data_IF_527368319570
#
_entry.id   IF_527368319570
#
_cell.length_a   1.000
_cell.length_b   1.000
_cell.length_c   1.000
_cell.angle_alpha   90.00
_cell.angle_beta   90.00
_cell.angle_gamma   90.00
#
_symmetry.space_group_name_H-M   'P 1'
#
loop_
_entity.id
_entity.type
_entity.pdbx_description
1 polymer ?
#
# COMPACT_ATOMS: atom_id res chain seq x y z
N UNK A 1 8.72 -8.98 11.70
CA UNK A 1 9.53 -7.82 11.33
C UNK A 1 8.01 -6.74 10.79
N UNK A 2 8.06 -5.21 11.41
CA UNK A 2 7.36 -4.38 11.35
C UNK A 2 6.88 -3.29 9.49
N UNK A 3 5.96 -3.52 9.08
CA UNK A 3 6.29 -2.64 7.66
C UNK A 3 4.79 -1.77 7.65
N UNK A 4 4.97 -0.88 6.68
CA UNK A 4 3.47 0.11 6.42
C UNK A 4 3.33 -0.60 4.86
N UNK A 5 1.51 -1.05 5.09
CA UNK A 5 1.14 -1.33 4.06
C UNK A 5 -0.28 -1.45 3.64
N UNK A 6 -0.47 -0.99 2.88
CA UNK A 6 -1.56 -0.85 1.49
C UNK A 6 -1.76 -1.38 0.69
N UNK A 7 -3.26 -1.37 0.28
CA UNK A 7 -3.46 -2.48 -0.59
C UNK A 7 -4.40 -2.58 -1.55
N UNK A 8 -4.49 -2.79 -3.16
CA UNK A 8 -5.03 -2.27 -4.05
C UNK A 8 -5.57 -3.14 -4.48
N UNK A 9 -6.99 -3.16 -5.34
CA UNK A 9 -7.39 -4.06 -6.52
C UNK A 9 -8.01 -3.29 -7.53
N UNK A 10 -8.10 -4.08 -8.84
CA UNK A 10 -8.87 -4.09 -10.02
C UNK A 10 -10.46 -3.93 -9.22
N UNK A 11 -11.04 -2.73 -9.47
CA UNK A 11 -12.44 -3.28 -9.50
C UNK A 11 -13.28 -4.07 -10.24
N UNK A 12 -12.72 -3.60 -11.72
CA UNK A 12 -13.99 -4.31 -12.45
C UNK A 12 -13.06 -5.66 -13.06
N UNK A 13 -14.08 -7.12 -13.55
CA UNK A 13 -13.15 -7.73 -14.34
C UNK A 13 -12.54 -8.04 -15.00
N UNK A 14 -12.90 -6.41 -16.51
CA UNK A 14 -12.71 -6.15 -17.70
C UNK A 14 -11.24 -5.60 -18.02
N UNK A 15 -10.75 -5.00 -17.06
CA UNK A 15 -9.13 -4.25 -17.08
C UNK A 15 -8.36 -5.07 -17.09
N UNK A 16 -7.95 -5.33 -18.30
CA UNK A 16 -6.04 -5.60 -18.28
C UNK A 16 -5.53 -4.88 -18.00
N UNK A 17 -4.96 -4.22 -16.78
CA UNK A 17 -3.57 -3.44 -16.43
C UNK A 17 -2.15 -4.25 -16.15
N UNK A 18 -1.50 -3.55 -17.12
CA UNK A 18 -0.34 -3.91 -17.19
C UNK A 18 0.69 -2.95 -16.42
N UNK A 19 2.21 -3.20 -16.43
CA UNK A 19 3.00 -2.88 -15.67
C UNK A 19 2.62 -1.42 -15.01
N UNK A 20 2.06 -1.79 -13.57
CA UNK A 20 1.42 -1.26 -12.78
C UNK A 20 3.16 -1.23 -11.69
N UNK A 21 3.22 0.11 -11.61
CA UNK A 21 4.42 1.17 -10.42
C UNK A 21 3.82 1.68 -9.77
N UNK A 22 4.31 1.33 -8.69
CA UNK A 22 4.05 2.29 -6.83
C UNK A 22 4.82 3.19 -6.55
N UNK A 23 4.72 4.21 -6.02
CA UNK A 23 6.04 5.28 -5.32
C UNK A 23 5.04 5.62 -4.61
N UNK A 24 5.79 5.41 -3.35
CA UNK A 24 5.52 5.98 -1.55
C UNK A 24 6.58 6.93 -1.14
N UNK A 25 5.72 8.29 -0.84
CA UNK A 25 6.84 9.50 -0.54
C UNK A 25 6.38 9.61 1.29
N UNK A 26 6.73 9.34 2.22
CA UNK A 26 6.91 9.95 3.62
C UNK A 26 7.17 11.41 3.41
N UNK A 27 6.33 12.47 4.09
CA UNK A 27 5.74 13.71 4.21
C UNK A 27 6.23 13.79 6.20
N UNK A 28 6.75 14.66 6.71
CA UNK A 28 6.90 15.08 7.73
C UNK A 28 7.26 16.03 8.20
N UNK A 29 7.22 16.80 9.36
CA UNK A 29 7.84 17.85 9.94
C UNK A 29 8.73 17.53 11.03
N UNK A 30 10.11 18.47 10.33
CA UNK A 30 11.25 18.40 11.20
C UNK A 30 11.78 20.08 11.15
N UNK A 31 12.68 19.88 12.06
CA UNK A 31 12.93 21.28 12.53
C UNK A 31 12.40 22.65 11.82
N UNK A 32 10.91 22.43 11.48
CA UNK A 32 10.20 24.03 11.32
C UNK A 32 10.05 23.32 9.80
N UNK A 33 10.55 22.72 9.28
CA UNK A 33 10.22 22.47 7.86
C UNK A 33 9.79 20.68 6.88
N UNK A 34 8.69 20.99 5.91
CA UNK A 34 8.83 19.79 5.83
C UNK A 34 9.48 19.01 5.18
N UNK A 35 9.40 17.64 5.20
CA UNK A 35 10.76 16.89 4.76
C UNK A 35 10.20 15.92 4.01
N UNK A 36 10.65 15.38 2.58
CA UNK A 36 10.11 14.00 2.24
C UNK A 36 11.14 13.15 1.73
N UNK A 37 10.56 12.03 1.55
CA UNK A 37 11.16 10.60 2.11
C UNK A 37 11.10 9.80 1.51
N UNK A 38 11.75 9.18 -0.19
CA UNK A 38 10.95 8.24 -1.17
C UNK A 38 11.38 6.46 -0.10
N UNK A 39 9.97 6.12 0.05
CA UNK A 39 10.10 4.82 0.81
C UNK A 39 10.70 3.43 -0.04
N UNK A 40 11.67 2.86 0.09
CA UNK A 40 11.25 1.37 -0.40
C UNK A 40 10.57 0.67 -0.54
N UNK A 41 9.96 0.04 -1.53
CA UNK A 41 9.27 -1.02 -1.37
C UNK A 41 9.86 -2.30 -1.55
N UNK A 42 9.05 -3.21 -1.10
CA UNK A 42 9.68 -4.73 -1.78
C UNK A 42 9.26 -4.73 -2.47
N UNK A 43 7.98 -4.55 -3.33
CA UNK A 43 8.13 -4.47 -4.84
C UNK A 43 7.70 -3.77 -5.43
N UNK A 44 8.46 -2.67 -6.21
CA UNK A 44 7.93 -1.65 -6.74
C UNK A 44 7.16 -1.14 -7.70
N UNK A 45 7.31 -2.73 -8.98
CA UNK A 45 6.58 -2.61 -10.28
C UNK A 45 5.97 -4.26 -10.42
N UNK A 46 4.85 -4.45 -10.55
CA UNK A 46 4.40 -5.78 -11.10
C UNK A 46 3.96 -5.57 -12.77
N UNK A 47 4.05 -6.46 -13.49
CA UNK A 47 4.04 -6.49 -14.92
C UNK A 47 2.36 -6.76 -15.04
N UNK A 48 2.41 -7.96 -14.16
CA UNK A 48 0.73 -8.20 -14.09
C UNK A 48 -0.11 -8.13 -13.44
N UNK A 49 -1.63 -7.31 -13.32
CA UNK A 49 -2.19 -6.62 -12.53
C UNK A 49 -3.21 -7.42 -12.31
N UNK A 50 -3.42 -8.77 -11.56
CA UNK A 50 -4.44 -9.68 -12.35
C UNK A 50 -5.72 -9.38 -11.11
N UNK A 51 -5.42 -8.67 -10.15
CA UNK A 51 -7.00 -8.69 -9.23
C UNK A 51 -6.96 -7.62 -8.25
N UNK A 52 -5.40 -8.28 -7.06
CA UNK A 52 -5.18 -7.12 -5.91
C UNK A 52 -3.41 -7.26 -5.71
N UNK A 53 -3.11 -6.41 -4.90
CA UNK A 53 -1.47 -6.14 -4.54
C UNK A 53 -2.12 -5.40 -3.71
N UNK A 54 -0.89 -6.11 -2.19
CA UNK A 54 -0.32 -5.52 -0.87
C UNK A 54 0.91 -5.07 -1.13
N UNK A 55 1.11 -3.94 -1.10
CA UNK A 55 2.12 -3.44 -0.81
C UNK A 55 2.63 -2.90 0.12
N UNK A 56 3.92 -2.99 0.47
CA UNK A 56 5.10 -3.10 1.36
C UNK A 56 6.37 -2.37 1.73
N UNK A 57 6.44 -1.70 2.77
CA UNK A 57 7.80 -0.72 2.98
C UNK A 57 8.41 -1.62 4.47
N UNK A 58 9.15 -2.45 4.17
CA UNK A 58 9.29 -3.06 5.00
C UNK A 58 10.10 -1.93 5.89
N UNK A 59 10.00 -1.85 7.83
CA UNK A 59 10.66 -1.12 8.69
C UNK A 59 11.78 -1.38 9.04
N UNK A 60 12.77 -1.18 8.40
CA UNK A 60 14.52 -1.36 8.88
C UNK A 60 14.71 -0.26 9.52
N UNK A 61 16.06 -0.86 9.87
CA UNK A 61 17.17 0.90 10.32
C UNK A 61 17.59 1.32 9.10
N UNK A 62 17.34 1.62 7.92
CA UNK A 62 17.56 2.15 6.74
C UNK A 62 15.73 3.12 6.49
N UNK A 63 14.93 2.59 6.96
CA UNK A 63 13.46 3.45 7.34
C UNK A 63 13.61 5.06 7.99
N UNK A 64 13.12 5.49 7.17
CA UNK A 64 12.87 7.13 7.77
C UNK A 64 11.90 7.01 8.93
N UNK A 65 11.02 5.92 9.28
CA UNK A 65 9.84 5.75 10.46
C UNK A 65 10.40 4.60 11.63
N UNK A 66 12.01 4.32 10.83
CA UNK A 66 12.26 3.08 11.94
C UNK A 66 12.56 3.31 13.47
N UNK A 67 12.01 2.78 14.54
CA UNK A 67 12.12 3.07 15.84
C UNK A 67 11.13 4.13 16.24
N UNK A 68 10.17 5.05 15.33
CA UNK A 68 9.04 5.98 15.65
C UNK A 68 7.67 5.13 16.08
N UNK A 69 7.34 6.15 17.02
CA UNK A 69 6.10 5.73 17.48
C UNK A 69 4.72 6.08 17.11
N UNK A 70 3.69 5.98 17.33
CA UNK A 70 2.82 6.70 16.81
C UNK A 70 2.02 8.01 17.42
N UNK A 71 3.03 8.08 18.56
CA UNK A 71 3.18 9.80 19.00
C UNK A 71 4.21 10.72 18.18
N UNK A 72 5.04 9.68 17.80
CA UNK A 72 6.09 10.27 16.91
C UNK A 72 5.69 11.05 15.47
N UNK A 73 4.69 9.75 15.00
CA UNK A 73 3.89 10.00 13.95
C UNK A 73 3.20 11.62 13.77
N UNK A 74 2.47 11.53 14.58
CA UNK A 74 1.39 12.46 14.88
C UNK A 74 2.25 13.97 15.42
N UNK A 75 3.52 13.51 15.69
CA UNK A 75 3.86 15.16 16.64
C UNK A 75 4.47 15.55 15.16
N UNK A 76 5.27 14.64 14.22
CA UNK A 76 5.23 15.39 12.79
C UNK A 76 4.72 15.18 11.78
N UNK A 77 3.02 15.12 12.15
CA UNK A 77 2.39 15.38 11.04
C UNK A 77 2.39 14.72 10.18
N UNK A 78 2.56 13.27 10.50
CA UNK A 78 3.29 12.63 8.94
C UNK A 78 2.06 12.08 7.85
N UNK A 79 2.45 12.13 7.22
CA UNK A 79 1.66 11.53 5.48
C UNK A 79 2.13 10.40 4.94
N UNK A 80 1.71 9.45 4.09
CA UNK A 80 2.14 9.11 2.89
C UNK A 80 1.69 9.30 1.66
N UNK A 81 2.41 9.75 1.34
CA UNK A 81 2.14 9.87 -0.31
C UNK A 81 1.47 8.92 -1.06
N UNK A 82 0.95 8.73 -1.80
CA UNK A 82 0.92 7.20 -2.82
C UNK A 82 0.90 7.69 -4.00
N UNK A 83 1.75 7.05 -5.13
CA UNK A 83 1.27 7.51 -6.77
C UNK A 83 1.35 6.10 -7.20
N UNK A 84 0.39 5.61 -8.21
CA UNK A 84 0.34 4.45 -8.56
C UNK A 84 -0.06 5.11 -9.90
N UNK A 85 1.25 3.77 -10.88
CA UNK A 85 0.76 3.96 -12.11
C UNK A 85 0.65 3.26 -13.18
N UNK A 86 -0.47 2.56 -14.01
CA UNK A 86 -0.44 1.55 -14.76
C UNK A 86 -0.81 1.83 -16.33
N UNK A 87 -0.23 0.93 -16.95
CA UNK A 87 -0.79 0.68 -18.33
C UNK A 87 -2.12 0.14 -18.85
N UNK A 88 -3.19 0.89 -18.86
CA UNK A 88 -4.85 0.39 -19.24
C UNK A 88 -4.52 -0.43 -20.67
N UNK A 89 -4.65 -1.94 -20.69
CA UNK A 89 -5.01 -2.00 -22.33
C UNK A 89 -5.79 -2.15 -23.07
N UNK A 90 -7.00 -1.79 -22.40
CA UNK A 90 -8.25 -1.03 -22.84
C UNK A 90 -8.31 -0.62 -23.57
N UNK A 91 -7.93 0.84 -22.32
CA UNK A 91 -7.66 2.24 -23.38
C UNK A 91 -6.23 2.86 -23.96
N UNK A 92 -5.52 1.52 -24.09
CA UNK A 92 -3.68 1.59 -24.61
C UNK A 92 -3.16 3.06 -24.28
N UNK A 93 -3.24 3.23 -23.08
CA UNK A 93 -2.90 4.56 -22.24
C UNK A 93 -2.33 4.23 -20.83
N UNK A 94 -1.20 5.16 -20.12
CA UNK A 94 -1.00 4.82 -18.72
C UNK A 94 -2.13 5.88 -18.15
N UNK A 95 -2.51 5.36 -16.78
CA UNK A 95 -3.34 6.12 -15.96
C UNK A 95 -2.68 6.09 -14.74
N UNK A 96 -3.12 6.89 -14.02
CA UNK A 96 -2.00 6.88 -12.41
C UNK A 96 -3.47 7.05 -11.61
N UNK A 97 -2.94 6.87 -10.04
CA UNK A 97 -4.29 7.37 -9.12
C UNK A 97 -3.35 7.93 -8.07
N UNK A 98 -3.87 8.88 -7.22
CA UNK A 98 -2.90 9.30 -6.39
C UNK A 98 -3.65 9.29 -4.77
N UNK A 99 -3.30 8.87 -3.83
CA UNK A 99 -3.72 8.62 -2.47
C UNK A 99 -2.90 9.40 -1.25
N UNK A 100 -3.84 9.51 -0.35
CA UNK A 100 -2.55 9.59 0.81
C UNK A 100 -3.12 9.15 2.01
N UNK A 101 -2.36 8.56 2.94
CA UNK A 101 -2.38 8.02 4.40
C UNK A 101 -1.84 9.39 5.66
N UNK A 102 -2.79 9.58 6.39
CA UNK A 102 -2.03 10.53 7.39
C UNK A 102 -2.20 9.43 8.54
N UNK A 103 -1.03 10.13 9.38
CA UNK A 103 -0.95 9.28 10.42
C UNK A 103 -2.22 8.82 11.54
N UNK A 104 -3.23 9.42 11.28
CA UNK A 104 -4.43 9.21 11.96
C UNK A 104 -5.79 8.17 11.25
N UNK A 105 -5.14 7.87 10.55
CA UNK A 105 -5.18 6.66 9.05
C UNK A 105 -5.14 5.32 9.47
N UNK A 106 -3.71 5.49 9.94
CA UNK A 106 -3.00 4.02 9.90
C UNK A 106 -3.21 3.03 11.36
N UNK A 107 -3.39 2.23 11.02
CA UNK A 107 -4.08 1.19 11.96
C UNK A 107 -2.72 0.36 12.19
N UNK A 108 -2.56 0.44 13.65
CA UNK A 108 -1.51 -0.24 14.25
C UNK A 108 -1.60 -1.54 14.69
N UNK A 109 -0.58 -2.61 14.35
CA UNK A 109 -0.51 -3.76 15.06
C UNK A 109 -1.40 -4.80 14.42
N UNK A 110 -1.63 -4.36 13.04
CA UNK A 110 -2.47 -5.14 12.16
C UNK A 110 -2.11 -5.60 10.90
N UNK A 111 -2.42 -6.52 10.40
CA UNK A 111 -1.86 -7.09 8.91
C UNK A 111 -2.96 -7.20 8.36
N UNK A 112 -3.21 -7.31 6.72
CA UNK A 112 -4.49 -7.57 5.74
C UNK A 112 -4.81 -9.03 5.61
N UNK A 113 -5.85 -9.53 6.01
CA UNK A 113 -6.22 -10.78 6.24
C UNK A 113 -6.05 -11.60 4.50
N UNK A 114 -6.21 -12.73 4.69
CA UNK A 114 -6.05 -13.63 3.29
C UNK A 114 -7.50 -13.12 2.36
N UNK A 115 -7.20 -12.66 1.34
CA UNK A 115 -8.96 -12.42 0.57
C UNK A 115 -9.11 -13.56 -0.35
N UNK A 116 -8.21 -14.51 -0.53
CA UNK A 116 -7.69 -15.76 -2.05
C UNK A 116 -9.39 -16.55 -1.06
N UNK A 117 -9.72 -16.85 -1.76
CA UNK A 117 -10.87 -18.01 -1.63
C UNK A 117 -10.67 -19.09 -2.85
N UNK A 118 -11.84 -19.99 -2.94
CA UNK A 118 -13.02 -20.59 -3.75
C UNK A 118 -13.95 -20.49 -3.89
N UNK A 119 -14.32 -20.68 -5.43
CA UNK A 119 -15.73 -20.90 -5.87
C UNK A 119 -16.17 -21.80 -5.34
N UNK A 120 -17.40 -21.89 -5.36
CA UNK A 120 -17.88 -23.54 -5.74
C UNK A 120 -17.84 -24.54 -6.54
N UNK A 121 -17.61 -24.41 -7.43
CA UNK A 121 -16.98 -24.94 -8.88
C UNK A 121 -15.38 -24.97 -8.72
N UNK A 122 -14.86 -24.45 -7.75
CA UNK A 122 -13.28 -24.65 -7.24
C UNK A 122 -12.29 -24.23 -7.95
N UNK A 123 -12.58 -22.81 -8.76
CA UNK A 123 -11.87 -22.00 -9.69
C UNK A 123 -11.54 -20.87 -8.24
N UNK A 124 -10.13 -20.56 -8.29
CA UNK A 124 -9.82 -19.42 -7.26
C UNK A 124 -10.62 -18.09 -7.47
N UNK A 125 -11.27 -17.12 -6.81
CA UNK A 125 -11.80 -16.03 -6.42
C UNK A 125 -11.20 -15.00 -5.61
N UNK A 126 -11.13 -14.30 -5.96
CA UNK A 126 -11.11 -12.91 -4.59
C UNK A 126 -12.42 -12.30 -3.99
N UNK A 127 -12.25 -12.60 -2.47
CA UNK A 127 -13.74 -11.89 -1.76
C UNK A 127 -12.91 -10.25 -1.64
N UNK A 128 -13.53 -9.43 -2.74
CA UNK A 128 -13.29 -7.77 -2.71
C UNK A 128 -14.06 -7.07 -1.54
N UNK A 129 -14.86 -7.73 -1.34
CA UNK A 129 -15.71 -7.08 -0.30
C UNK A 129 -14.72 -7.26 0.97
N UNK A 130 -13.69 -8.22 1.29
CA UNK A 130 -12.71 -8.49 1.94
C UNK A 130 -11.37 -7.62 1.99
N UNK A 131 -11.97 -6.71 1.05
CA UNK A 131 -10.29 -6.15 0.38
C UNK A 131 -9.66 -5.02 2.39
N UNK A 132 -10.28 -4.59 2.63
CA UNK A 132 -9.90 -3.92 4.02
C UNK A 132 -9.88 -4.65 5.20
N UNK A 133 -10.26 -6.33 4.99
CA UNK A 133 -10.37 -6.91 6.02
C UNK A 133 -8.67 -7.41 6.82
N UNK A 134 -8.64 -6.56 8.22
CA UNK A 134 -7.27 -6.80 8.38
C UNK A 134 -7.44 -7.78 9.33
N UNK A 135 -6.17 -8.13 10.45
CA UNK A 135 -5.98 -9.21 11.35
C UNK A 135 -5.15 -8.79 11.98
N UNK A 136 -5.22 -9.16 14.12
CA UNK A 136 -4.35 -8.04 14.24
C UNK A 136 -2.75 -9.13 14.74
N UNK A 137 -1.70 -8.24 14.27
CA UNK A 137 -0.57 -7.91 13.96
C UNK A 137 0.53 -7.79 15.47
N UNK A 138 1.35 -8.63 15.58
CA UNK A 138 2.50 -8.35 16.70
C UNK A 138 3.40 -7.51 16.02
N UNK A 139 3.44 -6.34 17.09
CA UNK A 139 4.36 -5.26 16.56
C UNK A 139 6.05 -5.81 17.18
N UNK A 140 6.76 -5.57 16.70
CA UNK A 140 7.98 -6.52 16.99
C UNK A 140 8.92 -5.03 17.49
#
# INVERSE_FOLDING_TARGET
MNAFQFRIAIYENDHDMIDVETEVILSKEQNNSRKFYNLKLEYRKINFFNASWTINHIINEESPVYGLSEKDLKDSDCEFLILIKGYDNTFAQYVNSRYSYRYDELIWGASFANIYGRSEDGRGMIELDKISLIEKAELN
#
